data_IF_313918327428
#
_entry.id   IF_313918327428
#
_cell.length_a   1.000
_cell.length_b   1.000
_cell.length_c   1.000
_cell.angle_alpha   90.00
_cell.angle_beta   90.00
_cell.angle_gamma   90.00
#
_symmetry.space_group_name_H-M   'P 1'
#
loop_
_entity.id
_entity.type
_entity.pdbx_description
1 polymer ?
#
# COMPACT_ATOMS: atom_id res chain seq x y z
N UNK A 1 25.09 -5.41 -12.61
CA UNK A 1 23.29 -5.51 -13.10
C UNK A 1 22.89 -6.93 -12.16
N UNK A 2 22.62 -7.45 -10.62
CA UNK A 2 21.94 -8.43 -10.38
C UNK A 2 21.11 -8.59 -10.74
N UNK A 3 20.51 -9.59 -11.85
CA UNK A 3 19.14 -9.91 -12.16
C UNK A 3 18.40 -10.70 -10.86
N UNK A 4 17.49 -10.19 -10.61
CA UNK A 4 16.81 -10.54 -9.47
C UNK A 4 16.55 -11.83 -9.22
N UNK A 5 16.80 -13.10 -8.51
CA UNK A 5 16.39 -14.77 -8.75
C UNK A 5 15.27 -14.61 -9.24
N UNK A 6 14.88 -15.30 -9.78
CA UNK A 6 13.31 -15.94 -9.91
C UNK A 6 13.16 -17.07 -8.23
N UNK A 7 12.16 -16.46 -7.44
CA UNK A 7 11.56 -17.11 -6.52
C UNK A 7 11.47 -18.45 -6.99
N UNK A 8 12.54 -19.69 -6.26
CA UNK A 8 12.02 -21.11 -6.18
C UNK A 8 10.98 -21.48 -5.47
N UNK A 9 10.24 -22.69 -5.94
CA UNK A 9 8.92 -22.44 -5.27
C UNK A 9 9.13 -23.78 -3.82
N UNK A 10 10.49 -23.91 -3.51
CA UNK A 10 10.22 -25.19 -2.61
C UNK A 10 11.09 -25.22 -0.92
N UNK A 11 9.79 -24.61 -0.23
CA UNK A 11 10.10 -24.52 0.81
C UNK A 11 8.72 -24.53 1.71
N UNK A 12 7.39 -25.28 1.54
CA UNK A 12 6.08 -24.65 1.63
C UNK A 12 5.59 -25.85 2.56
N UNK A 13 5.26 -25.66 3.63
CA UNK A 13 4.66 -26.32 4.21
C UNK A 13 3.34 -26.41 4.48
N UNK A 14 2.28 -28.12 3.97
CA UNK A 14 0.96 -28.07 3.28
C UNK A 14 0.62 -27.73 4.62
N UNK A 15 -0.43 -26.73 5.17
CA UNK A 15 -1.43 -26.66 5.79
C UNK A 15 -2.43 -25.57 5.55
N UNK A 16 -3.73 -25.83 5.47
CA UNK A 16 -4.50 -24.40 4.73
C UNK A 16 -3.67 -23.35 5.10
N UNK A 17 -2.89 -22.55 4.34
CA UNK A 17 -1.85 -21.25 5.39
C UNK A 17 -3.06 -20.45 4.41
N UNK A 18 -3.10 -19.25 4.57
CA UNK A 18 -3.27 -17.70 4.18
C UNK A 18 -2.02 -17.58 4.12
N UNK A 19 -2.06 -16.19 3.09
CA UNK A 19 -0.79 -15.16 2.96
C UNK A 19 -1.22 -14.23 2.55
N UNK A 20 -0.61 -13.27 3.16
CA UNK A 20 -0.65 -11.56 2.95
C UNK A 20 0.17 -11.27 2.33
N UNK A 21 0.58 -10.98 1.28
CA UNK A 21 1.65 -10.13 0.49
C UNK A 21 1.49 -8.57 0.83
N UNK A 22 2.56 -8.18 1.18
CA UNK A 22 2.53 -6.45 1.43
C UNK A 22 4.17 -5.84 0.89
N UNK A 23 4.03 -4.76 0.52
CA UNK A 23 5.01 -3.79 0.22
C UNK A 23 6.63 -4.01 1.45
N UNK A 24 7.02 -4.04 0.70
CA UNK A 24 8.35 -4.29 1.70
C UNK A 24 9.70 -5.11 1.24
N UNK A 25 11.17 -4.95 1.62
CA UNK A 25 12.01 -5.54 1.21
C UNK A 25 12.15 -6.68 2.01
N UNK A 26 12.00 -6.96 3.81
CA UNK A 26 12.34 -7.82 4.11
C UNK A 26 11.24 -8.10 5.28
N UNK A 27 11.18 -8.87 5.94
CA UNK A 27 10.46 -9.07 7.32
C UNK A 27 10.69 -8.11 8.26
N UNK A 28 11.49 -6.78 7.97
CA UNK A 28 12.28 -6.04 9.33
C UNK A 28 11.63 -5.31 8.64
N UNK A 29 11.08 -4.74 7.34
CA UNK A 29 10.55 -3.56 6.81
C UNK A 29 8.98 -2.84 7.62
N UNK A 30 9.12 -1.93 7.71
CA UNK A 30 7.54 -1.79 9.05
C UNK A 30 6.18 -2.42 8.93
N UNK A 31 5.79 -2.35 7.49
CA UNK A 31 4.42 -2.75 6.84
C UNK A 31 4.90 -4.18 7.30
N UNK A 32 5.29 -5.13 7.18
CA UNK A 32 5.42 -6.74 7.23
C UNK A 32 5.55 -7.08 8.62
N UNK A 33 6.29 -6.34 9.81
CA UNK A 33 6.50 -6.67 10.92
C UNK A 33 5.38 -6.45 12.13
N UNK A 34 4.72 -5.26 11.18
CA UNK A 34 3.24 -4.44 11.57
C UNK A 34 2.47 -5.82 11.38
N UNK A 35 1.90 -6.17 10.24
CA UNK A 35 0.99 -6.45 9.70
C UNK A 35 1.27 -7.97 10.50
N UNK A 36 2.30 -8.66 10.17
CA UNK A 36 2.94 -10.02 10.98
C UNK A 36 2.21 -10.04 12.89
N UNK A 37 2.08 -8.82 13.36
CA UNK A 37 1.87 -9.02 14.78
C UNK A 37 0.32 -8.50 15.13
N UNK A 38 -0.17 -8.10 13.95
CA UNK A 38 -1.61 -7.67 13.79
C UNK A 38 -2.68 -8.80 13.48
N UNK A 39 -1.90 -9.90 12.50
CA UNK A 39 -2.89 -10.66 11.89
C UNK A 39 -1.94 -12.33 11.89
N UNK A 40 -0.57 -12.78 12.50
CA UNK A 40 0.15 -13.38 12.60
C UNK A 40 -0.71 -14.79 13.81
N UNK A 41 -1.52 -13.87 14.62
CA UNK A 41 -2.57 -14.53 15.82
C UNK A 41 -3.68 -15.33 15.17
N UNK A 42 -4.19 -14.78 13.91
CA UNK A 42 -5.03 -15.55 12.78
C UNK A 42 -4.94 -16.31 11.99
N UNK A 43 -3.45 -17.32 12.48
CA UNK A 43 -2.79 -17.82 11.00
C UNK A 43 -2.22 -17.21 9.66
N UNK A 44 -2.07 -15.83 9.89
CA UNK A 44 -1.67 -15.35 8.57
C UNK A 44 -0.43 -15.24 8.35
N UNK A 45 0.11 -15.71 7.33
CA UNK A 45 1.65 -15.08 7.13
C UNK A 45 1.71 -14.44 6.36
N UNK A 46 2.44 -13.40 6.47
CA UNK A 46 2.52 -12.36 5.94
C UNK A 46 3.87 -12.09 5.36
N UNK A 47 3.75 -12.08 4.41
CA UNK A 47 5.08 -12.18 3.30
C UNK A 47 5.42 -10.42 2.94
N UNK A 48 6.32 -10.30 2.46
CA UNK A 48 7.64 -8.98 1.66
C UNK A 48 7.76 -9.73 0.76
N UNK A 49 7.36 -9.05 -0.35
CA UNK A 49 7.73 -8.74 -2.47
C UNK A 49 8.24 -8.17 -2.96
N UNK A 50 8.31 -6.58 -1.62
CA UNK A 50 9.14 -5.51 -2.55
C UNK A 50 8.36 -3.93 -3.16
N UNK A 51 8.54 -4.09 -3.97
CA UNK A 51 7.41 -2.95 -4.47
C UNK A 51 5.84 -3.37 -4.91
N UNK A 52 4.97 -2.78 -4.88
CA UNK A 52 4.19 -3.16 -5.59
C UNK A 52 3.45 -3.64 -6.93
N UNK A 53 4.47 -3.17 -8.19
CA UNK A 53 4.22 -4.62 -8.95
C UNK A 53 4.52 -5.65 -8.86
N UNK A 54 5.51 -6.08 -8.26
CA UNK A 54 5.61 -7.71 -7.05
C UNK A 54 4.76 -8.27 -6.55
N UNK A 55 4.28 -7.50 -5.73
CA UNK A 55 2.99 -7.49 -5.05
C UNK A 55 2.11 -8.21 -5.54
N UNK A 56 1.24 -7.47 -6.76
CA UNK A 56 0.26 -7.91 -7.78
C UNK A 56 0.74 -8.89 -8.51
N UNK A 57 1.95 -9.15 -9.16
CA UNK A 57 2.77 -10.15 -10.07
C UNK A 57 2.64 -11.64 -9.00
N UNK A 58 3.26 -11.55 -7.40
CA UNK A 58 3.25 -12.70 -6.64
C UNK A 58 1.28 -13.01 -6.43
N UNK A 59 0.72 -11.87 -5.83
CA UNK A 59 -0.79 -12.98 -6.53
C UNK A 59 -1.25 -13.62 -7.06
N UNK A 60 -1.27 -12.47 -8.27
CA UNK A 60 -1.47 -13.21 -9.70
C UNK A 60 -1.25 -14.66 -10.24
N UNK A 61 0.31 -15.27 -10.35
CA UNK A 61 0.77 -16.20 -10.34
C UNK A 61 0.24 -16.99 -9.35
N UNK A 62 0.05 -16.81 -8.16
CA UNK A 62 -0.33 -18.13 -7.30
C UNK A 62 -2.12 -18.11 -7.29
N UNK A 63 -2.57 -17.07 -7.62
CA UNK A 63 -4.20 -17.35 -8.40
C UNK A 63 -4.53 -17.93 -9.19
N UNK A 64 -3.50 -18.03 -10.33
CA UNK A 64 -3.68 -18.96 -11.59
C UNK A 64 -3.18 -19.86 -11.33
N UNK A 65 -2.12 -20.62 -10.35
CA UNK A 65 -2.21 -21.70 -10.22
C UNK A 65 -2.76 -22.66 -9.31
N UNK A 66 -3.80 -21.86 -8.21
CA UNK A 66 -4.36 -21.84 -7.15
C UNK A 66 -5.72 -22.83 -8.53
N UNK A 67 -6.36 -22.18 -9.75
CA UNK A 67 -7.72 -22.20 -10.62
C UNK A 67 -6.81 -22.94 -11.42
N UNK A 68 -5.71 -23.67 -11.71
CA UNK A 68 -4.69 -24.75 -12.46
C UNK A 68 -4.74 -26.07 -12.00
N UNK A 69 -4.59 -26.12 -10.55
CA UNK A 69 -4.67 -27.16 -10.00
C UNK A 69 -5.85 -27.65 -9.43
N UNK A 70 -6.13 -29.37 -9.79
CA UNK A 70 -7.34 -29.61 -9.58
C UNK A 70 -7.71 -30.71 -8.12
N UNK A 71 -6.32 -30.53 -7.07
CA UNK A 71 -6.33 -30.91 -5.92
C UNK A 71 -6.82 -29.93 -5.20
N UNK A 72 -8.09 -29.91 -4.34
CA UNK A 72 -8.54 -29.33 -3.67
C UNK A 72 -8.28 -29.25 -2.19
N UNK A 73 -6.97 -29.87 -1.48
CA UNK A 73 -6.55 -30.34 -0.62
C UNK A 73 -5.25 -29.32 -0.35
N UNK A 74 -4.84 -28.58 -1.29
CA UNK A 74 -3.65 -27.80 -0.78
C UNK A 74 -3.89 -26.09 -1.19
N UNK A 75 -5.42 -25.87 -1.18
CA UNK A 75 -5.43 -24.48 -1.45
C UNK A 75 -5.31 -23.36 -0.23
N UNK A 76 -4.34 -22.77 -0.81
CA UNK A 76 -3.54 -21.71 -0.31
C UNK A 76 -4.59 -20.38 -0.14
N UNK A 77 -4.90 -19.98 0.66
CA UNK A 77 -5.49 -18.11 0.29
C UNK A 77 -4.44 -17.30 -0.15
N UNK A 78 -4.51 -16.64 -1.23
CA UNK A 78 -3.53 -15.35 -1.23
C UNK A 78 -4.40 -13.99 -1.45
N UNK A 79 -4.05 -13.00 -0.32
CA UNK A 79 -4.12 -11.49 -0.66
C UNK A 79 -3.04 -10.92 -0.58
N UNK A 80 -3.33 -9.54 -1.49
CA UNK A 80 -2.20 -8.37 -1.09
C UNK A 80 -2.59 -7.18 -0.75
N UNK A 81 -1.95 -6.85 -0.06
CA UNK A 81 -2.31 -4.99 0.29
C UNK A 81 -1.37 -3.89 -0.37
N UNK A 82 -1.37 -3.10 -0.94
CA UNK A 82 -0.35 -2.17 -1.25
C UNK A 82 -0.62 -0.65 -0.72
N UNK A 83 0.38 0.01 -0.88
CA UNK A 83 0.15 1.51 -0.34
C UNK A 83 -0.29 2.25 -1.49
N UNK A 84 -1.46 3.54 -1.17
CA UNK A 84 -2.02 4.00 -1.82
C UNK A 84 -1.27 4.87 -2.75
N UNK A 85 -0.22 5.29 -2.49
CA UNK A 85 0.70 6.42 -3.35
C UNK A 85 -0.28 7.51 -3.57
N UNK A 86 -0.56 7.95 -5.12
CA UNK A 86 -1.14 9.02 -5.32
C UNK A 86 -2.34 8.50 -6.20
N UNK A 87 -3.01 7.21 -5.66
CA UNK A 87 -3.82 6.71 -6.25
C UNK A 87 -5.38 7.32 -6.02
N UNK A 88 -5.98 7.73 -6.95
CA UNK A 88 -7.41 8.90 -6.52
C UNK A 88 -8.57 7.71 -5.74
N UNK A 89 -9.27 8.58 -5.22
CA UNK A 89 -10.70 7.71 -4.24
C UNK A 89 -11.51 6.80 -4.78
N UNK A 90 -11.99 7.14 -6.04
CA UNK A 90 -12.21 5.45 -6.60
C UNK A 90 -11.77 4.18 -6.61
N UNK A 91 -10.77 4.36 -7.26
CA UNK A 91 -9.66 3.24 -7.35
C UNK A 91 -9.31 2.80 -5.83
N UNK A 92 -9.26 3.26 -4.91
CA UNK A 92 -8.98 2.74 -3.50
C UNK A 92 -10.50 2.41 -2.87
N UNK A 93 -11.32 2.52 -2.72
CA UNK A 93 -12.47 2.63 -2.30
C UNK A 93 -13.43 1.50 -3.15
N UNK A 94 -12.98 1.07 -4.77
CA UNK A 94 -13.19 -0.13 -5.16
C UNK A 94 -12.84 -1.38 -4.45
N UNK A 95 -11.86 -1.11 -4.04
CA UNK A 95 -10.77 -2.30 -3.30
C UNK A 95 -11.41 -2.58 -1.58
N UNK A 96 -12.32 -1.73 -1.03
CA UNK A 96 -12.77 -1.49 0.06
C UNK A 96 -14.56 -1.98 -0.31
N UNK A 97 -15.32 -1.86 -1.47
CA UNK A 97 -16.95 -2.24 -1.52
C UNK A 97 -17.29 -3.19 -1.25
N UNK A 98 -18.07 -3.69 0.11
CA UNK A 98 -18.16 -4.43 0.35
C UNK A 98 -17.40 -5.16 1.51
N UNK A 99 -16.65 -4.33 1.96
CA UNK A 99 -15.39 -5.32 3.14
C UNK A 99 -13.94 -5.42 2.41
N UNK A 100 -13.04 -5.25 2.65
CA UNK A 100 -11.57 -5.76 2.45
C UNK A 100 -11.73 -7.31 1.66
N UNK A 101 -10.81 -6.84 0.52
CA UNK A 101 -11.14 -8.51 -0.10
C UNK A 101 -11.98 -8.99 -0.56
N UNK A 102 -13.26 -8.24 -1.04
CA UNK A 102 -14.61 -8.69 -1.44
C UNK A 102 -14.81 -8.48 -2.59
N UNK A 103 -14.18 -7.43 -3.32
CA UNK A 103 -13.93 -7.21 -4.59
C UNK A 103 -12.94 -7.95 -5.70
N UNK A 104 -12.02 -8.86 -4.62
CA UNK A 104 -10.53 -9.43 -5.20
C UNK A 104 -9.74 -10.00 -3.82
N UNK A 105 -8.94 -10.66 -4.32
CA UNK A 105 -8.15 -10.55 -3.78
C UNK A 105 -6.38 -9.22 -3.07
N UNK A 106 -7.02 -8.04 -3.83
CA UNK A 106 -6.21 -7.05 -3.67
C UNK A 106 -6.77 -6.02 -3.01
N UNK A 107 -6.14 -5.37 -1.85
CA UNK A 107 -6.62 -4.15 -1.16
C UNK A 107 -5.63 -3.29 -1.19
N UNK A 108 -5.92 -1.87 -1.53
CA UNK A 108 -5.37 -0.36 -1.73
C UNK A 108 -5.33 -0.13 -0.59
N UNK A 109 -4.51 0.85 0.36
CA UNK A 109 -5.24 1.72 1.89
C UNK A 109 -5.52 2.60 1.51
N UNK A 110 -6.58 2.96 2.07
CA UNK A 110 -6.72 4.39 2.08
C UNK A 110 -6.35 5.66 2.27
N UNK A 111 -5.00 5.26 3.27
CA UNK A 111 -3.97 6.18 3.66
C UNK A 111 -2.62 6.01 2.69
N UNK A 112 -2.07 7.79 2.45
CA UNK A 112 -1.21 7.02 1.56
C UNK A 112 0.31 6.04 1.38
N UNK A 113 0.22 6.25 2.80
CA UNK A 113 1.06 4.69 3.29
C UNK A 113 0.64 4.07 4.60
N UNK A 114 0.86 2.81 4.88
CA UNK A 114 1.14 2.18 5.97
C UNK A 114 0.95 2.95 7.08
N UNK A 115 2.17 3.51 6.96
CA UNK A 115 2.57 4.39 8.08
C UNK A 115 1.75 5.66 8.86
N UNK A 116 1.07 6.36 7.81
CA UNK A 116 0.10 7.26 8.47
C UNK A 116 -1.13 6.81 9.62
N UNK A 117 -1.20 5.05 9.58
CA UNK A 117 -2.34 4.88 10.69
C UNK A 117 -1.00 5.41 11.57
N UNK A 118 0.11 5.46 12.22
CA UNK A 118 0.98 5.45 13.48
C UNK A 118 0.86 7.05 13.27
N UNK A 119 0.28 7.78 12.80
CA UNK A 119 0.17 9.73 12.66
C UNK A 119 -0.63 10.16 13.47
N UNK A 120 -1.68 9.00 14.37
CA UNK A 120 -3.12 9.21 14.67
C UNK A 120 -2.73 9.58 16.19
N UNK A 121 -2.37 10.56 16.73
CA UNK A 121 -2.03 10.59 18.41
C UNK A 121 -2.49 9.88 19.11
N UNK A 122 -4.02 9.94 19.00
CA UNK A 122 -4.98 9.58 20.18
C UNK A 122 -4.73 7.41 20.16
N UNK A 123 -4.38 7.37 18.77
CA UNK A 123 -3.99 5.79 18.71
C UNK A 123 -2.70 5.46 19.39
N UNK A 124 -1.68 6.00 19.07
CA UNK A 124 -0.35 5.88 18.87
C UNK A 124 -0.08 6.23 20.88
N UNK A 125 -0.99 7.22 21.21
CA UNK A 125 -0.33 7.77 22.91
C UNK A 125 -0.86 6.34 24.11
N UNK A 126 -1.47 5.51 23.27
CA UNK A 126 -2.04 4.60 23.79
C UNK A 126 -1.11 3.05 24.13
N UNK A 127 0.39 3.51 23.56
CA UNK A 127 1.38 2.46 23.37
C UNK A 127 1.70 2.29 24.88
N UNK A 128 2.55 1.39 25.34
CA UNK A 128 2.95 0.98 26.82
C UNK A 128 4.37 1.81 27.19
N UNK A 129 4.66 2.38 26.47
CA UNK A 129 5.77 3.09 26.22
C UNK A 129 5.99 4.50 25.56
N UNK A 130 4.45 4.65 25.79
CA UNK A 130 4.69 6.23 25.38
C UNK A 130 4.47 7.24 27.00
N UNK A 131 5.37 7.89 26.87
CA UNK A 131 5.23 8.87 28.22
C UNK A 131 5.47 10.44 28.25
N UNK A 132 4.75 10.83 26.91
CA UNK A 132 4.65 12.38 26.55
C UNK A 132 3.08 12.55 27.06
N UNK A 133 2.69 13.72 26.73
CA UNK A 133 1.96 14.96 26.65
C UNK A 133 0.99 14.72 25.26
N UNK A 134 -0.32 13.90 25.51
CA UNK A 134 -0.89 14.16 23.78
C UNK A 134 -0.71 15.42 23.24
N UNK A 135 -1.21 16.84 23.81
CA UNK A 135 -1.23 17.35 23.06
C UNK A 135 0.13 18.32 22.24
N UNK A 136 0.84 17.42 23.00
CA UNK A 136 2.39 17.57 22.63
C UNK A 136 3.05 17.16 21.68
N UNK A 137 2.40 15.57 21.54
CA UNK A 137 2.10 14.68 20.54
C UNK A 137 1.41 15.78 19.15
N UNK A 138 0.32 15.84 19.07
CA UNK A 138 -0.54 16.44 18.11
C UNK A 138 0.02 17.47 17.41
N UNK A 139 0.69 18.65 18.44
CA UNK A 139 1.37 19.97 18.29
C UNK A 139 2.72 19.40 17.32
N UNK A 140 3.23 18.75 17.81
CA UNK A 140 4.25 18.35 16.81
C UNK A 140 4.24 17.65 15.75
N UNK A 141 3.28 16.66 15.64
CA UNK A 141 2.77 16.47 14.09
C UNK A 141 2.41 17.58 13.15
N UNK A 142 2.07 18.18 13.96
CA UNK A 142 1.26 19.47 12.95
C UNK A 142 2.06 20.21 12.90
N UNK A 143 3.45 20.88 13.43
CA UNK A 143 4.32 21.54 13.43
C UNK A 143 5.15 21.13 12.09
N UNK A 144 5.13 19.30 12.16
CA UNK A 144 5.91 18.93 11.27
C UNK A 144 5.55 18.97 9.49
N UNK A 145 3.97 18.59 9.61
CA UNK A 145 3.20 18.61 8.82
C UNK A 145 2.74 19.91 8.30
N UNK A 146 3.21 21.08 8.65
CA UNK A 146 3.02 22.50 8.02
C UNK A 146 4.28 22.54 7.79
N UNK A 147 5.12 22.36 8.22
CA UNK A 147 6.42 22.66 7.50
C UNK A 147 6.69 21.90 5.95
N UNK A 148 5.63 20.80 5.74
CA UNK A 148 6.24 19.57 4.82
C UNK A 148 5.02 20.09 3.86
N UNK A 149 3.78 20.20 3.72
CA UNK A 149 2.61 20.60 3.57
C UNK A 149 2.90 20.80 1.82
N UNK A 150 3.86 22.30 1.42
CA UNK A 150 3.83 22.44 0.11
C UNK A 150 4.71 21.53 -0.71
N UNK A 151 5.77 21.26 0.05
CA UNK A 151 7.10 19.68 -0.21
C UNK A 151 5.71 18.55 -0.79
N UNK A 152 5.16 17.65 0.20
CA UNK A 152 4.23 16.61 -0.15
C UNK A 152 3.50 17.05 -1.40
N UNK A 153 2.88 18.50 -1.17
CA UNK A 153 1.72 18.93 -2.67
C UNK A 153 2.46 18.84 -3.62
N UNK A 154 3.60 19.01 -3.71
CA UNK A 154 4.80 19.11 -5.09
C UNK A 154 4.71 17.38 -5.45
N UNK A 155 5.00 16.76 -3.99
CA UNK A 155 5.79 15.42 -4.60
C UNK A 155 5.17 14.83 -5.16
N UNK A 156 3.16 15.17 -5.11
CA UNK A 156 2.16 14.24 -5.31
C UNK A 156 2.07 14.96 -7.16
N UNK A 157 2.27 15.64 -7.19
CA UNK A 157 2.59 16.10 -8.97
C UNK A 157 3.47 15.06 -9.65
N UNK A 158 4.99 15.00 -8.76
CA UNK A 158 5.61 14.51 -9.32
C UNK A 158 5.42 12.61 -9.79
N UNK A 159 5.06 12.06 -8.40
CA UNK A 159 4.30 11.04 -8.39
C UNK A 159 3.38 10.92 -9.36
N UNK A 160 2.31 11.71 -9.78
CA UNK A 160 1.69 11.39 -10.67
C UNK A 160 1.78 10.89 -12.03
N UNK A 161 2.97 12.49 -12.28
CA UNK A 161 3.97 12.39 -13.23
C UNK A 161 4.29 11.18 -14.00
N UNK A 162 5.51 10.65 -13.04
CA UNK A 162 5.89 9.38 -13.08
C UNK A 162 4.92 8.22 -13.53
N UNK A 163 4.30 8.05 -12.60
CA UNK A 163 2.99 7.10 -13.42
C UNK A 163 2.16 7.42 -14.65
N UNK A 164 2.31 8.24 -14.87
CA UNK A 164 1.49 8.86 -16.20
C UNK A 164 2.59 8.38 -17.40
N UNK A 165 3.96 9.16 -17.02
CA UNK A 165 5.14 8.73 -17.91
C UNK A 165 5.23 7.15 -17.86
N UNK A 166 5.48 6.22 -17.26
CA UNK A 166 5.45 4.40 -17.00
C UNK A 166 4.20 4.02 -17.96
N UNK A 167 3.13 4.80 -17.93
CA UNK A 167 1.84 4.01 -18.33
C UNK A 167 1.54 4.64 -19.85
N UNK A 168 2.13 5.85 -20.34
CA UNK A 168 2.40 6.02 -22.06
C UNK A 168 2.31 4.83 -23.10
N UNK A 169 1.65 4.82 -23.52
CA UNK A 169 1.55 3.52 -24.87
C UNK A 169 2.74 4.26 -25.58
N UNK A 170 4.11 3.54 -25.95
CA UNK A 170 4.79 3.61 -26.90
C UNK A 170 4.61 2.81 -27.92
N UNK A 171 4.25 3.68 -29.03
CA UNK A 171 3.79 3.66 -30.44
C UNK A 171 4.37 1.55 -30.71
N UNK A 172 3.47 0.67 -31.11
CA UNK A 172 4.22 -0.47 -31.89
C UNK A 172 3.70 -0.10 -33.43
N UNK A 173 4.90 -0.12 -33.44
CA UNK A 173 5.68 -0.20 -34.88
C UNK A 173 4.97 -1.14 -35.89
N UNK A 174 3.23 -1.43 -36.51
CA UNK A 174 2.95 -2.62 -37.18
C UNK A 174 4.29 -2.87 -38.24
N UNK A 175 4.00 -4.15 -38.26
CA UNK A 175 4.65 -4.94 -39.77
C UNK A 175 4.11 -4.55 -40.90
N UNK A 176 4.93 -3.56 -41.59
CA UNK A 176 3.82 -3.33 -43.06
C UNK A 176 5.06 -3.90 -44.20
N UNK A 177 4.88 -4.91 -44.89
CA UNK A 177 5.35 -5.33 -46.11
C UNK A 177 6.98 -5.13 -46.10
N UNK A 178 7.46 -4.44 -46.79
CA UNK A 178 9.23 -4.55 -47.38
C UNK A 178 9.45 -3.11 -45.85
N UNK A 179 8.93 -3.19 -44.91
CA UNK A 179 9.50 -1.56 -43.83
C UNK A 179 9.86 -2.18 -42.99
N UNK A 180 10.73 -3.10 -42.76
CA UNK A 180 11.84 -3.73 -42.35
C UNK A 180 12.72 -4.54 -42.84
N UNK A 181 12.52 -4.35 -44.46
CA UNK A 181 13.50 -5.09 -45.10
C UNK A 181 15.17 -5.17 -45.39
N UNK A 182 15.20 -3.54 -44.21
CA UNK A 182 16.87 -3.30 -44.39
C UNK A 182 16.94 -1.72 -43.23
N UNK A 183 18.25 -1.64 -42.58
CA UNK A 183 18.35 -0.78 -41.49
C UNK A 183 17.40 0.39 -41.90
N UNK A 184 17.62 1.35 -43.10
CA UNK A 184 17.26 2.12 -43.62
C UNK A 184 15.76 2.63 -43.84
N UNK A 185 15.34 1.52 -43.83
CA UNK A 185 13.68 1.51 -43.91
C UNK A 185 12.89 1.05 -42.38
N UNK A 186 13.60 0.49 -41.82
CA UNK A 186 13.93 0.37 -40.42
C UNK A 186 13.61 1.72 -39.42
N UNK A 187 14.85 2.48 -39.64
CA UNK A 187 14.94 3.74 -39.25
C UNK A 187 14.02 4.70 -39.82
N UNK A 188 13.52 4.72 -41.46
CA UNK A 188 12.29 5.63 -41.77
C UNK A 188 11.06 5.02 -41.00
N UNK A 189 10.71 4.09 -40.82
CA UNK A 189 9.71 3.12 -40.26
C UNK A 189 9.17 3.82 -38.29
N UNK A 190 10.41 3.77 -38.32
CA UNK A 190 10.45 4.19 -36.70
C UNK A 190 10.09 6.06 -36.59
N UNK A 191 11.17 6.38 -37.30
CA UNK A 191 10.65 8.12 -37.34
C UNK A 191 9.89 8.60 -38.19
N UNK A 192 9.28 7.88 -38.79
CA UNK A 192 7.76 8.07 -39.25
C UNK A 192 6.32 7.77 -38.68
N UNK A 193 6.13 7.08 -37.60
CA UNK A 193 5.40 6.73 -36.93
C UNK A 193 4.04 7.76 -35.79
N UNK A 194 3.08 8.00 -36.73
CA UNK A 194 2.58 8.91 -36.58
C UNK A 194 2.46 9.60 -34.86
N UNK A 195 1.83 7.92 -33.95
CA UNK A 195 2.15 8.36 -32.55
C UNK A 195 3.39 8.98 -31.80
N UNK A 196 4.43 9.31 -32.66
CA UNK A 196 5.46 9.82 -31.78
C UNK A 196 4.89 11.49 -31.43
N UNK A 197 4.35 11.78 -32.44
CA UNK A 197 3.81 13.46 -32.69
C UNK A 197 2.93 13.61 -31.00
N UNK A 198 1.84 12.89 -31.01
CA UNK A 198 0.68 12.75 -30.31
C UNK A 198 1.10 12.30 -28.76
N UNK A 199 2.51 11.34 -28.77
CA UNK A 199 2.95 11.34 -27.46
C UNK A 199 3.76 12.46 -26.88
N UNK A 200 4.31 12.99 -27.81
CA UNK A 200 4.86 14.41 -27.58
C UNK A 200 4.40 15.75 -27.24
N UNK A 201 3.05 15.62 -27.72
CA UNK A 201 2.07 16.54 -27.43
C UNK A 201 1.30 16.38 -26.09
N UNK A 202 1.42 15.05 -26.03
CA UNK A 202 0.66 14.69 -24.46
C UNK A 202 1.55 14.94 -23.25
N UNK A 203 3.11 15.01 -23.74
CA UNK A 203 3.71 15.19 -22.35
C UNK A 203 4.40 16.60 -22.56
N UNK A 204 4.27 17.59 -22.94
CA UNK A 204 4.17 18.72 -23.53
C UNK A 204 3.10 19.74 -22.21
N UNK A 205 2.14 19.31 -23.15
CA UNK A 205 0.75 19.58 -22.06
C UNK A 205 0.61 19.15 -20.62
N UNK A 206 1.58 18.06 -19.87
CA UNK A 206 1.35 17.63 -18.63
C UNK A 206 2.54 18.42 -18.32
N UNK A 207 3.87 18.81 -18.83
CA UNK A 207 4.67 19.54 -18.32
C UNK A 207 4.88 21.12 -18.08
N UNK A 208 3.57 21.50 -19.14
CA UNK A 208 3.34 22.90 -19.09
C UNK A 208 3.39 23.56 -17.53
N UNK A 209 3.72 24.78 -17.60
CA UNK A 209 3.48 25.38 -16.36
C UNK A 209 2.56 25.49 -15.90
N UNK A 210 1.14 25.79 -16.96
CA UNK A 210 -0.72 26.02 -16.32
C UNK A 210 -0.52 24.96 -15.58
N UNK A 211 -0.55 23.51 -16.27
CA UNK A 211 -0.91 22.16 -15.58
C UNK A 211 0.07 22.10 -14.34
N UNK A 212 1.04 22.01 -14.09
CA UNK A 212 1.57 21.67 -13.03
C UNK A 212 1.27 22.32 -12.34
N UNK A 213 1.11 23.91 -12.07
CA UNK A 213 0.94 24.78 -11.49
C UNK A 213 -0.56 24.41 -10.70
N UNK A 214 -1.66 23.80 -11.89
CA UNK A 214 -3.18 23.98 -11.52
C UNK A 214 -2.86 22.07 -10.37
N UNK A 215 -2.28 21.47 -11.02
CA UNK A 215 -2.14 20.70 -9.99
C UNK A 215 -1.68 20.41 -8.60
N UNK A 216 -0.35 21.26 -8.60
CA UNK A 216 0.30 21.44 -7.33
C UNK A 216 -0.47 22.36 -6.52
N UNK A 217 -1.28 23.18 -6.64
CA UNK A 217 -2.66 24.10 -6.36
C UNK A 217 -4.23 23.02 -5.74
N UNK A 218 -4.39 22.14 -6.58
CA UNK A 218 -5.32 21.26 -6.59
C UNK A 218 -4.78 20.28 -5.78
N UNK A 219 -3.83 19.43 -5.36
CA UNK A 219 -3.24 18.86 -4.34
C UNK A 219 -3.01 19.53 -2.95
N UNK A 220 -2.59 20.82 -2.73
CA UNK A 220 -2.38 21.76 -2.37
C UNK A 220 -4.30 21.73 -1.11
N UNK A 221 -5.10 22.34 -2.04
CA UNK A 221 -6.28 22.29 -1.47
C UNK A 221 -6.71 21.20 -1.03
N UNK A 222 -6.92 19.52 -1.52
CA UNK A 222 -7.01 18.88 -1.14
C UNK A 222 -6.43 18.36 0.36
N UNK A 223 -5.10 18.83 0.45
CA UNK A 223 -4.14 18.66 1.96
C UNK A 223 -4.88 19.54 3.19
N UNK A 224 -5.01 20.58 2.33
CA UNK A 224 -5.01 21.67 3.52
C UNK A 224 -6.70 22.07 4.08
N UNK A 225 -7.97 21.58 2.84
CA UNK A 225 -8.95 21.95 2.75
C UNK A 225 -9.58 23.13 2.69
N UNK A 226 -8.92 23.59 1.53
CA UNK A 226 -9.45 25.19 1.36
C UNK A 226 -8.15 26.02 1.19
N UNK A 227 -7.95 26.31 0.24
CA UNK A 227 -7.00 27.82 -0.55
C UNK A 227 -7.41 28.93 0.63
N UNK A 228 -6.38 29.16 1.31
CA UNK A 228 -6.50 30.38 2.66
C UNK A 228 -6.68 30.12 3.92
N UNK A 229 -6.53 28.81 4.33
CA UNK A 229 -5.78 28.50 6.19
C UNK A 229 -4.33 28.61 5.70
N UNK A 230 -3.81 29.53 6.77
CA UNK A 230 -2.67 29.25 7.15
C UNK A 230 -2.02 28.54 8.37
N UNK A 231 -3.03 27.26 8.41
CA UNK A 231 -2.11 26.46 9.43
C UNK A 231 -3.57 25.44 9.70
N UNK A 232 -2.41 24.23 8.93
CA UNK A 232 -2.69 22.67 9.19
C UNK A 232 -3.61 22.25 10.67
N UNK A 233 -4.74 21.78 10.69
CA UNK A 233 -5.83 21.20 11.71
C UNK A 233 -5.89 19.79 11.60
N UNK A 234 -6.02 19.21 12.65
CA UNK A 234 -6.46 17.61 12.57
C UNK A 234 -8.65 17.57 11.93
N UNK A 235 -8.77 17.25 11.58
CA UNK A 235 -9.59 16.88 11.02
C UNK A 235 -10.51 18.05 10.08
N UNK A 236 -9.34 18.67 9.27
CA UNK A 236 -9.40 19.19 8.31
C UNK A 236 -8.71 18.87 7.12
N UNK A 237 -9.20 18.79 5.60
CA UNK A 237 -8.09 18.56 3.93
C UNK A 237 -7.86 16.89 4.73
N UNK A 238 -7.08 16.46 4.13
CA UNK A 238 -6.91 15.50 3.48
C UNK A 238 -5.16 15.03 4.46
N UNK A 239 -4.37 16.17 4.58
CA UNK A 239 -3.08 16.37 4.89
C UNK A 239 -2.64 14.52 5.57
N UNK A 240 -3.42 14.23 6.45
CA UNK A 240 -3.03 13.22 7.54
C UNK A 240 -3.32 11.88 6.70
N UNK A 241 -4.15 11.80 5.60
CA UNK A 241 -4.30 10.71 4.69
C UNK A 241 -3.38 11.10 3.72
N UNK A 242 -2.99 12.19 3.13
CA UNK A 242 -2.22 12.12 1.47
C UNK A 242 -0.63 12.71 1.47
N UNK A 243 -0.30 12.86 2.81
CA UNK A 243 1.24 12.96 2.70
C UNK A 243 1.98 12.04 2.89
N UNK A 244 3.05 12.08 2.99
CA UNK A 244 4.17 11.03 3.09
C UNK A 244 4.22 10.67 4.51
N UNK A 245 3.99 9.65 5.33
CA UNK A 245 3.79 9.42 6.48
C UNK A 245 5.32 8.83 6.66
N UNK A 246 6.17 8.33 6.10
CA UNK A 246 7.77 7.87 6.37
C UNK A 246 8.15 9.17 6.43
N UNK A 247 8.13 10.26 5.96
CA UNK A 247 8.74 11.68 6.22
C UNK A 247 8.16 11.81 7.84
N UNK A 248 6.96 11.83 8.20
CA UNK A 248 6.15 12.49 9.44
C UNK A 248 6.35 11.86 10.67
N UNK A 249 6.37 10.25 10.80
CA UNK A 249 6.57 9.11 11.68
C UNK A 249 7.92 9.74 12.72
N UNK A 250 8.34 10.01 12.06
CA UNK A 250 9.37 10.17 13.09
C UNK A 250 9.65 11.44 13.94
N UNK A 251 8.88 12.13 13.51
CA UNK A 251 8.65 13.75 14.80
C UNK A 251 7.45 13.02 15.52
N UNK A 252 6.60 11.63 14.87
CA UNK A 252 5.71 11.48 16.35
C UNK A 252 6.41 10.23 17.20
N UNK A 253 6.63 9.28 16.11
CA UNK A 253 7.34 8.32 16.98
C UNK A 253 8.77 8.52 17.17
N UNK A 254 9.17 9.37 18.06
CA UNK A 254 10.54 9.85 18.76
C UNK A 254 10.87 9.80 20.22
N UNK A 255 11.71 9.55 20.18
CA UNK A 255 12.40 9.41 21.98
C UNK A 255 12.12 10.57 22.84
N UNK A 256 11.18 11.50 22.41
CA UNK A 256 10.88 12.71 22.91
C UNK A 256 9.35 12.13 23.85
N UNK A 257 8.09 11.49 22.88
CA UNK A 257 7.67 11.50 23.28
C UNK A 257 7.36 9.42 23.95
N UNK A 258 8.32 8.91 23.33
CA UNK A 258 8.71 7.34 23.55
C UNK A 258 9.49 6.85 24.01
N UNK A 259 9.58 5.65 25.14
CA UNK A 259 11.13 5.27 26.09
C UNK A 259 10.73 3.87 25.74
N UNK A 260 11.39 3.16 25.13
CA UNK A 260 11.24 1.68 25.08
C UNK A 260 13.59 1.02 24.97
N UNK A 261 13.30 0.44 26.43
CA UNK A 261 14.67 -0.30 26.47
C UNK A 261 14.72 -1.24 25.36
N UNK A 262 15.68 -1.29 25.18
CA UNK A 262 16.55 -2.00 24.10
C UNK A 262 17.07 -3.22 25.05
N UNK A 263 17.70 -4.18 24.05
CA UNK A 263 18.02 -5.49 25.08
C UNK A 263 19.65 -5.17 25.70
N UNK A 264 20.15 -4.32 25.57
CA UNK A 264 21.76 -3.83 26.01
C UNK A 264 21.32 -2.70 27.19
N UNK A 265 19.65 -2.53 27.52
CA UNK A 265 19.63 -1.48 28.50
C UNK A 265 19.63 -0.40 27.94
N UNK A 266 20.52 0.17 26.53
CA UNK A 266 19.86 1.41 26.45
C UNK A 266 18.76 1.78 25.53
N UNK A 267 18.20 2.95 25.26
CA UNK A 267 16.65 3.48 24.84
C UNK A 267 16.87 3.17 23.22
N UNK A 268 15.86 2.16 22.84
CA UNK A 268 15.72 2.43 21.27
C UNK A 268 15.67 3.63 20.39
N UNK A 269 16.04 3.81 19.18
CA UNK A 269 15.87 4.55 18.18
C UNK A 269 15.35 5.11 17.08
N UNK A 270 15.08 5.72 16.22
CA UNK A 270 15.04 6.07 15.16
C UNK A 270 14.03 4.34 14.64
N UNK A 271 14.23 3.67 13.37
CA UNK A 271 13.21 2.66 13.42
C UNK A 271 13.00 1.94 14.26
N UNK A 272 14.18 1.40 15.03
CA UNK A 272 13.94 0.51 16.08
C UNK A 272 13.03 0.78 17.04
N UNK A 273 12.92 1.94 17.28
CA UNK A 273 11.87 2.87 18.09
C UNK A 273 10.03 2.46 17.68
N UNK A 274 10.46 2.81 16.99
CA UNK A 274 9.12 2.68 15.48
C UNK A 274 8.45 1.15 15.51
N UNK A 275 9.14 0.31 15.10
CA UNK A 275 8.53 -0.97 15.53
C UNK A 275 8.17 -1.54 16.66
N UNK A 276 9.02 -1.16 17.81
CA UNK A 276 8.70 -1.82 19.54
C UNK A 276 7.12 -0.96 19.84
N UNK A 277 7.12 0.61 19.00
CA UNK A 277 5.72 0.94 19.25
C UNK A 277 5.32 0.36 18.86
N UNK A 278 5.04 0.30 17.48
CA UNK A 278 4.00 -0.43 16.28
C UNK A 278 3.68 -1.37 17.12
N UNK A 279 4.66 -2.19 17.13
CA UNK A 279 4.44 -4.32 17.96
C UNK A 279 3.82 -3.53 19.50
N UNK A 280 3.79 -3.30 20.15
CA UNK A 280 3.50 -3.18 21.15
C UNK A 280 1.40 -2.52 21.15
N UNK A 281 1.31 -1.64 20.09
CA UNK A 281 0.09 -1.40 19.78
C UNK A 281 -0.56 -2.39 19.34
N UNK A 282 -0.04 -3.52 18.23
CA UNK A 282 -0.77 -4.36 17.67
C UNK A 282 -0.89 -5.69 18.62
N UNK A 283 0.21 -6.09 19.12
CA UNK A 283 0.11 -7.69 20.12
C UNK A 283 -1.16 -7.03 21.28
N UNK A 284 -1.45 -5.55 21.37
CA UNK A 284 -2.81 -5.23 22.35
C UNK A 284 -4.10 -4.83 21.67
N UNK A 285 -4.05 -4.82 20.32
CA UNK A 285 -4.95 -3.96 19.67
C UNK A 285 -6.46 -4.14 19.39
N UNK A 286 -6.97 -5.55 20.09
CA UNK A 286 -8.37 -5.53 20.49
C UNK A 286 -8.70 -4.91 22.09
N UNK A 287 -7.84 -5.08 22.70
CA UNK A 287 -8.06 -3.98 24.47
C UNK A 287 -8.25 -2.71 24.15
N UNK A 288 -7.57 -2.19 23.23
CA UNK A 288 -7.09 -0.74 22.98
C UNK A 288 -7.97 0.22 22.78
N UNK A 289 -8.60 0.76 23.35
CA UNK A 289 -9.97 1.70 23.54
C UNK A 289 -10.33 2.54 22.38
N UNK A 290 -9.34 2.72 21.74
CA UNK A 290 -9.56 3.62 19.66
C UNK A 290 -8.28 2.76 19.39
N UNK A 291 -8.89 2.82 18.03
CA UNK A 291 -8.24 1.85 16.94
C UNK A 291 -8.53 2.54 15.72
N UNK A 292 -7.87 2.72 14.41
CA UNK A 292 -8.25 3.25 13.01
C UNK A 292 -8.64 2.08 12.65
N UNK A 293 -9.98 2.67 11.61
CA UNK A 293 -11.11 2.06 11.41
C UNK A 293 -10.07 1.06 10.40
N UNK A 294 -9.72 1.23 9.39
CA UNK A 294 -9.39 0.49 8.16
C UNK A 294 -8.41 -0.91 8.57
N UNK A 295 -7.33 -0.54 9.98
CA UNK A 295 -7.14 -1.99 10.54
C UNK A 295 -8.14 -2.78 11.45
N UNK A 296 -9.23 -2.26 11.74
CA UNK A 296 -10.33 -3.14 12.51
C UNK A 296 -10.27 -3.79 11.62
N UNK A 297 -10.74 -3.26 9.45
CA UNK A 297 -11.78 -4.09 9.18
C UNK A 297 -11.09 -5.62 8.88
N UNK A 298 -10.02 -4.53 8.40
CA UNK A 298 -9.13 -5.49 7.85
C UNK A 298 -8.48 -7.00 8.99
N UNK A 299 -8.37 -6.91 10.20
CA UNK A 299 -8.03 -7.34 11.39
C UNK A 299 -9.85 -8.79 10.88
N UNK A 300 -10.92 -7.84 11.25
CA UNK A 300 -12.11 -8.70 11.34
C UNK A 300 -12.21 -9.67 10.32
N UNK A 301 -11.76 -8.81 9.03
CA UNK A 301 -11.78 -9.98 7.88
C UNK A 301 -11.16 -11.31 8.09
N UNK A 302 -9.47 -11.13 8.20
CA UNK A 302 -9.25 -12.45 8.49
C UNK A 302 -9.29 -12.97 9.67
N UNK A 303 -10.16 -12.42 10.98
CA UNK A 303 -10.46 -13.31 12.27
C UNK A 303 -11.90 -14.07 11.90
N UNK A 304 -12.55 -13.82 11.06
CA UNK A 304 -14.27 -13.92 10.74
C UNK A 304 -14.43 -14.62 9.68
N UNK A 305 -13.11 -14.87 8.57
CA UNK A 305 -13.35 -15.46 7.21
C UNK A 305 -12.11 -16.93 7.88
N UNK A 306 -13.07 -17.98 8.09
CA UNK A 306 -12.72 -19.39 7.62
C UNK A 306 -11.84 -19.30 6.36
N UNK A 307 -10.80 -20.42 7.01
CA UNK A 307 -9.96 -21.13 5.44
C UNK A 307 -11.29 -21.39 4.97
N UNK A 308 -11.59 -20.99 3.20
CA UNK A 308 -12.43 -21.84 2.50
C UNK A 308 -12.07 -22.86 2.50
N UNK A 309 -12.99 -24.13 2.83
CA UNK A 309 -12.94 -25.47 2.64
C UNK A 309 -13.80 -25.53 0.99
N UNK A 310 -13.35 -25.44 0.10
CA UNK A 310 -14.17 -25.72 -1.00
C UNK A 310 -14.54 -27.49 -0.75
N UNK A 311 -15.38 -27.37 -0.56
CA UNK A 311 -16.09 -28.86 0.45
C UNK A 311 -17.78 -29.09 0.30
N UNK A 312 -17.89 -29.81 -0.70
CA UNK A 312 -19.56 -30.14 -1.27
C UNK A 312 -20.37 -29.30 -1.01
N UNK A 313 -21.08 -29.19 -2.20
CA UNK A 313 -22.62 -29.17 -2.18
C UNK A 313 -22.90 -30.38 -1.52
N UNK A 314 -23.70 -30.43 -0.29
CA UNK A 314 -24.46 -31.54 -0.15
C UNK A 314 -25.42 -31.54 -1.16
N UNK A 315 -25.86 -32.43 -2.25
CA UNK A 315 -26.63 -33.13 -3.07
C UNK A 315 -27.41 -33.95 -2.20
N UNK A 316 -28.17 -33.22 -1.08
CA UNK A 316 -28.95 -34.00 -0.64
C UNK A 316 -30.41 -34.96 -1.44
N UNK A 317 -29.51 -35.99 -1.99
CA UNK A 317 -30.59 -36.92 -2.52
C UNK A 317 -31.87 -36.94 -1.78
N UNK A 318 -32.87 -36.63 -2.42
CA UNK A 318 -34.09 -37.25 -2.27
C UNK A 318 -34.14 -38.89 -2.05
N UNK A 319 -34.61 -39.44 -1.38
CA UNK A 319 -34.59 -40.71 -1.77
C UNK A 319 -36.63 -40.50 -2.34
N UNK A 320 -36.52 -41.08 -3.89
CA UNK A 320 -38.03 -41.97 -5.02
C UNK A 320 -38.32 -42.81 -3.98
N UNK A 321 -39.28 -43.16 -3.48
CA UNK A 321 -40.14 -44.37 -3.30
C UNK A 321 -40.53 -44.37 -4.61
N UNK A 322 -40.71 -45.83 -4.45
CA UNK A 322 -41.55 -46.71 -5.19
C UNK A 322 -41.09 -48.20 -4.90
#
# INVERSE_FOLDING_TARGET
MIEPEPMRPEAFSLGTERRLFVEGKDEFAFDPHVLGHLLGRYGVDVRPVGGCENVMAAVHALTWEEDASSDESACTQCYSVIDRDYRPDDEVEATWEGGPFSAGCHLIWRRHDFENYFLEPEFVSQALCFQGDGDGLASGLLREAQRRVFYDAANLVVKELRFRFRSWHVPKLPWVGDSFADAAKAEASLLGANDWQAVAQAKEEVLSAEWLRGRFRGNLDTLVGEIGHAALQFGRGEWLTRMDGHGLIGSVLSERFFEVPGSDGKPLTGKQLWREVARDLMRRFDDLPYKPQDLVEVRDFFRNTQPRWFGVTDTAGSPRSR
#
